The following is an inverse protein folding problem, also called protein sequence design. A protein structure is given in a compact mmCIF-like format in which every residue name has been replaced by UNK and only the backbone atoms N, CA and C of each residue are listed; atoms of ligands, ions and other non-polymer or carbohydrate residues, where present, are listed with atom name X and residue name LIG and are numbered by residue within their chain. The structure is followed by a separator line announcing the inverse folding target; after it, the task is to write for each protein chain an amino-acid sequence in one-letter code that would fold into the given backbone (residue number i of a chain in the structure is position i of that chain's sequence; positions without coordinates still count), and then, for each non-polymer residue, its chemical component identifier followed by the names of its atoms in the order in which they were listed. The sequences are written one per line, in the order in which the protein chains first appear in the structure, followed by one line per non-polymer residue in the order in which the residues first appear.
data_IF_365005086108
#
_entry.id   IF_365005086108
#
_cell.length_a   1.000
_cell.length_b   1.000
_cell.length_c   1.000
_cell.angle_alpha   90.00
_cell.angle_beta   90.00
_cell.angle_gamma   90.00
#
_symmetry.space_group_name_H-M   'P 1'
#
loop_
_entity.id
_entity.type
_entity.pdbx_description
1 polymer ?
#
# COMPACT_ATOMS: atom_id res chain seq x y z
N UNK A 1 -6.75 -14.48 -4.30
CA UNK A 1 -8.77 -13.93 -4.50
C UNK A 1 -8.88 -12.41 -4.62
N UNK A 2 -10.12 -12.15 -5.01
CA UNK A 2 -10.60 -10.81 -5.17
C UNK A 2 -11.55 -10.68 -4.13
N UNK A 3 -11.32 -9.56 -3.51
CA UNK A 3 -11.94 -9.04 -2.40
C UNK A 3 -13.29 -8.24 -3.09
N UNK A 4 -14.16 -8.64 -2.42
CA UNK A 4 -15.41 -7.26 -2.93
C UNK A 4 -15.24 -5.74 -2.35
N UNK A 5 -14.58 -5.73 -1.33
CA UNK A 5 -13.89 -3.90 -1.05
C UNK A 5 -13.40 -3.69 -2.30
N UNK A 6 -12.36 -4.22 -2.70
CA UNK A 6 -11.94 -3.86 -3.58
C UNK A 6 -12.01 -4.06 -5.81
N UNK A 7 -13.69 -4.43 -5.46
CA UNK A 7 -14.27 -4.73 -6.48
C UNK A 7 -15.90 -4.08 -6.90
N UNK A 8 -17.10 -4.93 -6.51
CA UNK A 8 -18.35 -4.76 -6.29
C UNK A 8 -18.52 -3.51 -5.38
N UNK A 9 -17.38 -3.09 -4.43
CA UNK A 9 -18.05 -2.33 -3.79
C UNK A 9 -16.55 -1.06 -3.57
N UNK A 10 -15.71 -1.16 -4.67
CA UNK A 10 -14.77 -0.23 -4.68
C UNK A 10 -15.37 1.64 -4.88
N UNK A 11 -16.66 1.57 -5.08
CA UNK A 11 -17.44 2.78 -5.40
C UNK A 11 -17.82 3.33 -4.23
N UNK A 12 -17.58 2.72 -2.73
CA UNK A 12 -17.71 3.25 -1.74
C UNK A 12 -16.16 3.31 -0.77
N UNK A 13 -15.04 2.96 -1.67
CA UNK A 13 -13.56 3.40 -0.94
C UNK A 13 -13.53 5.12 -0.48
N UNK A 14 -13.90 5.89 -1.55
CA UNK A 14 -13.77 7.53 -1.23
C UNK A 14 -14.81 7.74 0.11
N UNK A 15 -15.48 6.86 0.88
CA UNK A 15 -16.36 7.10 1.56
C UNK A 15 -15.46 6.32 2.95
N UNK A 16 -14.70 5.28 2.73
CA UNK A 16 -14.25 4.67 3.80
C UNK A 16 -12.90 5.46 4.33
N UNK A 17 -12.29 5.23 2.78
CA UNK A 17 -10.56 6.26 3.16
C UNK A 17 -10.65 7.09 2.39
N UNK A 18 -10.94 8.72 2.98
CA UNK A 18 -11.32 9.73 2.46
C UNK A 18 -9.82 10.13 1.99
N UNK A 19 -9.54 10.79 0.72
CA UNK A 19 -8.62 11.31 0.31
C UNK A 19 -7.75 12.31 0.82
N UNK A 20 -8.58 13.06 1.65
CA UNK A 20 -7.94 14.07 2.10
C UNK A 20 -7.27 13.82 3.72
N UNK A 21 -7.72 12.97 4.06
CA UNK A 21 -7.07 12.38 5.17
C UNK A 21 -5.68 11.57 4.98
N UNK A 22 -5.03 11.47 3.60
CA UNK A 22 -3.59 10.85 3.36
C UNK A 22 -2.49 11.99 3.17
N UNK A 23 -2.69 13.15 3.28
CA UNK A 23 -1.72 14.47 2.87
C UNK A 23 -0.57 14.23 3.87
N UNK A 24 -0.68 14.42 5.52
CA UNK A 24 0.40 14.20 6.15
C UNK A 24 0.88 12.99 5.76
N UNK A 25 0.86 11.88 5.62
CA UNK A 25 1.56 10.67 5.40
C UNK A 25 2.15 10.78 3.55
N UNK A 26 1.56 11.16 2.72
CA UNK A 26 1.80 11.19 1.75
C UNK A 26 3.55 11.85 1.87
N UNK A 27 3.03 12.96 2.64
CA UNK A 27 4.66 14.22 2.75
C UNK A 27 5.48 13.62 3.40
N UNK A 28 5.58 12.67 4.42
CA UNK A 28 6.06 11.48 5.11
C UNK A 28 6.97 11.10 4.03
N UNK A 29 6.39 9.97 3.42
CA UNK A 29 6.69 9.17 2.41
C UNK A 29 7.53 9.45 1.22
N UNK A 30 7.41 10.41 0.28
CA UNK A 30 7.83 11.32 -0.58
C UNK A 30 9.08 11.99 0.52
N UNK A 31 8.91 12.52 1.86
CA UNK A 31 10.48 13.09 2.15
C UNK A 31 11.55 11.99 2.93
N UNK A 32 10.95 10.71 2.91
CA UNK A 32 11.55 9.10 3.32
C UNK A 32 12.53 9.34 1.58
N UNK A 33 11.73 8.90 0.69
CA UNK A 33 12.18 8.88 -0.90
C UNK A 33 13.39 9.57 -1.20
N UNK A 34 13.24 11.34 -1.21
CA UNK A 34 14.22 12.11 -1.26
C UNK A 34 15.18 11.80 -0.85
N UNK A 35 15.27 12.04 0.73
CA UNK A 35 16.52 11.85 2.07
C UNK A 35 17.16 10.41 1.43
N UNK A 36 16.25 9.74 0.68
CA UNK A 36 17.70 8.00 0.54
C UNK A 36 18.23 8.48 -0.83
N UNK A 37 17.37 8.97 -1.53
CA UNK A 37 17.84 9.85 -2.98
C UNK A 37 18.91 10.64 -2.69
N UNK A 38 18.76 11.21 -2.09
CA UNK A 38 19.78 12.76 -2.00
C UNK A 38 19.10 13.59 -2.92
N UNK A 39 18.16 13.44 -3.25
CA UNK A 39 17.31 14.56 -4.06
C UNK A 39 15.55 14.39 -4.27
N UNK A 40 15.39 15.03 -4.68
CA UNK A 40 13.91 14.99 -5.24
C UNK A 40 14.16 13.79 -6.08
N UNK A 41 12.71 12.61 -5.40
CA UNK A 41 12.37 11.89 -6.95
C UNK A 41 11.92 12.32 -8.54
N UNK A 42 12.41 12.34 -9.29
CA UNK A 42 11.43 12.57 -10.42
C UNK A 42 10.25 11.83 -11.26
N UNK A 43 10.64 10.57 -10.35
CA UNK A 43 9.76 9.42 -11.07
C UNK A 43 9.48 8.45 -10.09
N UNK A 44 8.40 8.14 -9.94
CA UNK A 44 7.97 7.11 -8.65
C UNK A 44 6.58 5.89 -9.39
N UNK A 45 7.05 4.62 -8.73
CA UNK A 45 6.01 3.67 -9.35
C UNK A 45 5.89 3.36 -8.05
N UNK A 46 4.14 2.97 -7.82
CA UNK A 46 2.97 2.92 -6.85
C UNK A 46 3.05 1.74 -7.14
N UNK A 47 2.98 0.72 -6.24
CA UNK A 47 2.52 -0.97 -6.63
C UNK A 47 1.54 -0.86 -5.60
N UNK A 48 -0.12 -1.40 -6.20
CA UNK A 48 -0.70 -1.72 -4.96
C UNK A 48 -1.44 -0.44 -4.85
N UNK A 49 -1.60 0.27 -5.44
CA UNK A 49 -2.39 2.07 -4.82
C UNK A 49 -3.94 2.15 -5.08
N UNK A 50 -4.28 0.99 -4.71
CA UNK A 50 -6.07 1.37 -5.03
C UNK A 50 -6.33 2.10 -5.32
N UNK A 51 -7.20 2.83 -4.75
CA UNK A 51 -7.96 4.37 -4.83
C UNK A 51 -7.49 5.23 -5.33
N UNK A 52 -6.21 5.47 -5.25
CA UNK A 52 -4.52 6.43 -5.34
C UNK A 52 -5.36 7.48 -4.46
N UNK A 53 -5.51 7.73 -3.22
CA UNK A 53 -5.97 8.58 -2.14
C UNK A 53 -4.30 9.02 -1.92
N UNK A 54 -3.29 8.40 -1.87
CA UNK A 54 -2.18 8.74 -1.17
C UNK A 54 -1.75 9.31 -2.83
N UNK A 55 -1.25 8.99 -3.63
CA UNK A 55 -0.64 9.26 -4.38
C UNK A 55 -1.39 11.09 -5.03
N UNK A 56 -2.55 11.26 -4.64
CA UNK A 56 -3.45 12.29 -5.24
C UNK A 56 -2.19 13.36 -4.40
N UNK A 57 -1.30 13.21 -3.41
CA UNK A 57 -0.83 14.11 -2.89
C UNK A 57 0.61 14.48 -3.14
N UNK A 58 0.57 13.89 -4.19
CA UNK A 58 2.47 13.62 -4.51
C UNK A 58 2.70 14.99 -5.29
N UNK A 59 1.99 15.66 -5.87
CA UNK A 59 2.25 17.49 -6.33
C UNK A 59 2.66 16.84 -7.97
N UNK A 60 2.30 18.00 -8.98
CA UNK A 60 2.26 17.65 -10.11
C UNK A 60 3.79 17.90 -11.39
N UNK A 61 4.77 18.27 -9.84
CA UNK A 61 5.81 17.96 -10.17
C UNK A 61 7.19 16.47 -10.00
N UNK A 62 5.76 15.33 -10.13
CA UNK A 62 6.53 14.35 -10.35
C UNK A 62 5.68 13.14 -11.33
N UNK A 63 6.77 12.44 -12.25
CA UNK A 63 5.87 11.47 -12.46
C UNK A 63 5.27 10.52 -11.99
N UNK A 64 4.23 10.14 -11.75
CA UNK A 64 3.69 8.90 -11.16
C UNK A 64 3.02 7.54 -11.86
N UNK A 65 3.07 7.11 -12.06
CA UNK A 65 2.94 5.55 -12.31
C UNK A 65 1.83 4.68 -11.06
N UNK A 66 0.85 4.48 -11.52
CA UNK A 66 -0.02 4.16 -10.08
C UNK A 66 -0.46 2.37 -10.81
N UNK A 67 -0.16 1.32 -9.99
CA UNK A 67 -0.66 0.27 -10.47
C UNK A 67 -1.47 -0.45 -8.99
N UNK A 68 -2.46 -1.66 -10.14
CA UNK A 68 -2.75 -2.14 -9.20
C UNK A 68 -3.85 -3.19 -9.60
N UNK A 69 -4.01 -4.40 -9.13
CA UNK A 69 -4.76 -5.51 -9.57
C UNK A 69 -6.05 -5.43 -9.85
N UNK A 70 -6.71 -4.50 -9.24
CA UNK A 70 -8.38 -4.44 -9.40
C UNK A 70 -8.38 -2.96 -10.55
N UNK A 71 -8.96 -3.08 -11.46
CA UNK A 71 -9.69 -2.23 -12.57
C UNK A 71 -10.43 -0.95 -11.79
N UNK A 72 -11.03 -1.80 -10.89
CA UNK A 72 -12.25 -0.82 -10.12
C UNK A 72 -11.45 -0.14 -9.63
N UNK A 73 -10.76 -0.40 -8.79
CA UNK A 73 -9.86 0.51 -8.05
C UNK A 73 -8.99 1.58 -8.52
N UNK A 74 -8.25 0.99 -9.80
CA UNK A 74 -7.94 2.14 -10.86
C UNK A 74 -8.90 2.93 -11.21
N UNK A 75 -10.23 2.86 -11.59
CA UNK A 75 -11.20 3.46 -11.88
C UNK A 75 -11.57 4.55 -10.75
N UNK A 76 -11.85 4.25 -9.82
CA UNK A 76 -11.27 5.21 -8.33
C UNK A 76 -10.57 6.23 -8.25
N UNK A 77 -9.30 5.78 -8.87
CA UNK A 77 -8.03 6.47 -8.54
C UNK A 77 -7.98 7.50 -9.63
N UNK A 78 -8.64 7.35 -10.91
CA UNK A 78 -8.37 8.23 -11.59
C UNK A 78 -9.47 9.84 -11.65
N UNK A 79 -10.61 9.55 -10.84
CA UNK A 79 -11.43 10.44 -10.59
C UNK A 79 -10.34 11.27 -9.90
N UNK A 80 -9.70 11.19 -8.87
CA UNK A 80 -8.37 11.88 -8.12
C UNK A 80 -7.21 12.22 -8.96
N UNK A 81 -6.85 11.27 -9.89
CA UNK A 81 -5.66 10.84 -10.97
C UNK A 81 -5.49 11.08 -12.24
N UNK A 82 -6.44 11.55 -12.70
CA UNK A 82 -6.55 11.80 -14.12
C UNK A 82 -5.68 11.75 -15.26
N UNK A 83 -4.56 13.10 -14.69
CA UNK A 83 -3.41 13.31 -15.18
C UNK A 83 -2.12 11.98 -15.32
N UNK A 84 -2.57 11.07 -14.25
CA UNK A 84 -1.17 10.04 -14.02
C UNK A 84 -1.42 8.54 -14.97
N UNK A 85 -0.36 8.14 -15.26
CA UNK A 85 -0.88 6.95 -15.90
C UNK A 85 -1.03 5.39 -14.46
N UNK A 86 -2.11 4.99 -15.09
CA UNK A 86 -2.66 3.74 -14.46
C UNK A 86 -2.06 2.33 -15.18
N UNK A 87 -1.93 1.39 -14.16
CA UNK A 87 -1.73 0.10 -14.90
C UNK A 87 -2.21 -1.02 -14.22
N UNK A 88 -2.92 -1.56 -14.97
CA UNK A 88 -3.21 -3.00 -14.66
C UNK A 88 -2.70 -4.24 -14.19
N UNK A 89 -2.24 -4.71 -13.25
CA UNK A 89 -1.31 -5.59 -13.00
C UNK A 89 -1.01 -5.97 -11.74
N UNK A 90 -0.51 -6.62 -11.69
CA UNK A 90 0.00 -7.80 -10.31
C UNK A 90 1.50 -7.52 -10.34
N UNK A 91 1.79 -6.88 -9.15
CA UNK A 91 2.34 -6.43 -8.11
C UNK A 91 4.10 -7.55 -8.37
N UNK A 92 3.45 -8.64 -8.06
CA UNK A 92 4.29 -9.76 -7.88
C UNK A 92 5.15 -10.09 -9.32
N UNK A 93 4.52 -10.02 -10.62
CA UNK A 93 4.69 -10.44 -12.02
C UNK A 93 4.84 -9.35 -13.16
N UNK A 94 4.49 -8.06 -12.69
CA UNK A 94 4.37 -6.74 -13.64
C UNK A 94 5.65 -6.47 -14.18
N UNK A 95 5.76 -6.11 -15.64
CA UNK A 95 7.14 -5.71 -16.25
C UNK A 95 6.66 -4.09 -17.15
N UNK A 96 7.38 -3.42 -16.54
CA UNK A 96 6.60 -2.04 -17.72
C UNK A 96 7.61 -1.43 -18.94
N UNK A 97 9.31 -2.27 -18.54
CA UNK A 97 10.30 -2.32 -19.64
C UNK A 97 10.57 -0.65 -19.33
N UNK A 98 10.90 -0.10 -17.99
CA UNK A 98 11.26 0.90 -17.94
C UNK A 98 11.52 1.09 -16.28
N UNK A 99 12.74 2.29 -15.83
CA UNK A 99 12.59 2.17 -14.65
C UNK A 99 12.27 3.99 -14.43
N UNK A 100 12.07 3.96 -12.64
CA UNK A 100 11.74 4.67 -11.94
C UNK A 100 12.79 5.38 -10.97
N UNK A 101 12.87 6.52 -10.28
CA UNK A 101 13.89 7.11 -9.13
C UNK A 101 13.59 6.47 -8.06
N UNK A 102 12.19 5.95 -8.16
CA UNK A 102 12.01 5.42 -6.96
C UNK A 102 10.35 4.64 -6.56
N UNK A 103 10.16 3.27 -6.06
CA UNK A 103 9.11 2.65 -6.25
C UNK A 103 8.65 2.43 -4.60
N UNK A 104 7.75 2.55 -4.62
CA UNK A 104 6.52 2.50 -3.38
C UNK A 104 5.45 1.74 -3.35
N UNK A 105 5.61 0.76 -1.93
CA UNK A 105 4.83 -0.63 -1.79
C UNK A 105 4.30 -0.05 -0.44
N UNK A 106 2.91 0.51 -0.02
CA UNK A 106 2.45 0.90 0.73
C UNK A 106 1.37 -0.08 1.20
N UNK A 107 0.86 -0.04 2.30
CA UNK A 107 -0.70 -0.97 2.67
C UNK A 107 -0.36 -2.05 1.87
N UNK A 108 -0.65 -2.48 0.52
CA UNK A 108 -0.77 -3.34 -0.43
C UNK A 108 0.35 -4.75 -0.13
N UNK A 109 1.40 -4.43 0.70
CA UNK A 109 2.15 -5.41 1.05
C UNK A 109 1.37 -6.44 1.76
N UNK A 110 0.73 -6.33 2.64
CA UNK A 110 0.00 -6.69 3.74
C UNK A 110 -0.73 -7.96 2.74
N UNK A 111 -1.08 -7.98 1.58
CA UNK A 111 -1.77 -8.63 0.88
C UNK A 111 -0.76 -10.00 0.14
N UNK A 112 0.47 -9.94 0.63
CA UNK A 112 1.75 -10.79 0.05
C UNK A 112 1.79 -11.74 1.42
N UNK A 113 1.09 -12.83 1.37
CA UNK A 113 0.82 -13.82 2.13
C UNK A 113 2.29 -14.95 2.05
N UNK A 114 2.81 -14.96 1.37
CA UNK A 114 3.92 -15.94 1.46
C UNK A 114 5.51 -15.44 1.16
N UNK A 115 6.46 -15.88 1.86
CA UNK A 115 7.58 -15.33 1.39
C UNK A 115 8.21 -15.37 -0.22
N UNK A 116 7.51 -16.11 -1.09
CA UNK A 116 7.72 -16.31 -2.42
C UNK A 116 6.60 -14.76 -3.05
N UNK A 117 5.49 -14.84 -2.79
CA UNK A 117 5.12 -13.43 -2.90
C UNK A 117 5.74 -12.20 -2.84
N UNK A 118 6.08 -12.05 -1.40
CA UNK A 118 7.25 -11.04 -1.38
C UNK A 118 8.64 -10.81 -1.94
N UNK A 119 9.46 -11.90 -2.16
CA UNK A 119 10.43 -11.91 -3.04
C UNK A 119 9.95 -11.68 -5.00
N UNK A 120 9.04 -12.07 -4.95
CA UNK A 120 8.57 -11.59 -6.88
C UNK A 120 7.91 -10.30 -6.78
N UNK A 121 7.75 -9.86 -5.73
CA UNK A 121 7.26 -8.56 -5.43
C UNK A 121 8.30 -7.32 -5.10
N UNK A 122 9.37 -7.99 -4.51
CA UNK A 122 10.67 -6.94 -4.37
C UNK A 122 11.64 -7.11 -5.78
N UNK A 123 11.51 -8.09 -6.53
CA UNK A 123 12.10 -8.49 -7.33
C UNK A 123 11.50 -7.76 -8.60
N UNK A 124 9.99 -7.46 -8.63
CA UNK A 124 9.64 -6.22 -9.68
C UNK A 124 10.47 -5.35 -9.37
N UNK A 125 10.11 -4.46 -7.83
CA UNK A 125 10.17 -3.47 -7.60
C UNK A 125 11.78 -2.81 -8.04
N UNK A 126 12.47 -3.99 -8.21
CA UNK A 126 14.08 -4.03 -8.60
C UNK A 126 14.37 -3.94 -10.03
N UNK A 127 13.39 -4.43 -10.77
CA UNK A 127 13.59 -4.60 -12.30
C UNK A 127 13.11 -3.21 -12.65
N UNK A 128 12.15 -2.51 -12.00
CA UNK A 128 11.68 -0.98 -12.13
C UNK A 128 12.87 -0.31 -11.67
N UNK A 129 13.75 -0.53 -10.87
CA UNK A 129 14.73 0.80 -10.78
C UNK A 129 15.92 0.73 -11.60
N UNK A 130 16.78 1.91 -11.85
CA UNK A 130 18.23 2.02 -12.13
C UNK A 130 18.99 1.82 -10.52
N UNK A 131 20.21 1.38 -10.75
CA UNK A 131 21.06 1.26 -9.64
C UNK A 131 21.11 2.71 -8.76
N UNK A 132 21.32 2.98 -7.29
CA UNK A 132 20.83 4.01 -6.86
C UNK A 132 19.34 4.50 -6.26
N UNK A 133 18.35 3.75 -7.64
CA UNK A 133 17.29 3.77 -6.91
C UNK A 133 16.78 3.63 -5.80
N UNK A 134 15.11 4.18 -4.61
CA UNK A 134 15.16 3.72 -3.68
C UNK A 134 13.61 2.99 -4.01
N UNK A 135 13.84 1.69 -2.97
CA UNK A 135 12.50 1.17 -2.90
C UNK A 135 11.99 1.50 -1.29
N UNK A 136 10.77 1.57 -1.25
CA UNK A 136 10.35 2.13 0.56
C UNK A 136 8.95 1.11 0.33
N UNK A 137 9.18 0.03 1.23
CA UNK A 137 8.22 -0.81 1.73
C UNK A 137 7.68 -0.54 3.27
N UNK A 138 6.15 -0.13 3.26
CA UNK A 138 5.91 0.28 4.38
C UNK A 138 4.47 -0.62 4.86
N UNK A 139 4.72 -2.19 5.22
CA UNK A 139 3.94 -3.05 6.09
C UNK A 139 3.13 -2.00 7.30
N UNK A 140 1.71 -2.35 7.21
CA UNK A 140 0.97 -1.83 8.61
C UNK A 140 1.68 -2.23 10.38
N UNK A 141 1.95 -3.57 9.93
CA UNK A 141 2.39 -4.29 11.12
C UNK A 141 3.45 -5.21 10.70
N UNK A 142 4.00 -5.76 11.63
CA UNK A 142 5.26 -6.65 11.38
C UNK A 142 4.96 -7.82 12.66
N UNK A 143 5.52 -9.20 12.89
CA UNK A 143 5.15 -10.20 13.82
C UNK A 143 5.81 -9.58 15.51
N UNK A 144 6.79 -8.52 14.66
CA UNK A 144 7.22 -7.99 16.86
C UNK A 144 6.09 -6.57 16.81
N UNK A 145 5.18 -6.28 16.25
CA UNK A 145 4.45 -5.47 16.32
C UNK A 145 2.93 -5.40 16.29
N UNK A 146 2.31 -6.82 15.94
CA UNK A 146 1.25 -6.95 16.19
C UNK A 146 0.48 -7.20 17.26
N UNK A 147 -0.81 -6.69 17.59
CA UNK A 147 -1.28 -7.03 18.47
C UNK A 147 -2.83 -7.06 17.84
N UNK A 148 -3.92 -7.89 18.47
CA UNK A 148 -4.70 -8.33 17.95
C UNK A 148 -5.61 -7.07 18.58
N UNK A 149 -6.69 -6.26 18.20
CA UNK A 149 -7.29 -5.67 18.40
C UNK A 149 -8.70 -4.66 16.95
N UNK A 150 -9.02 -3.67 17.28
CA UNK A 150 -10.33 -3.41 16.27
C UNK A 150 -9.94 -2.13 15.68
N UNK A 151 -10.12 -1.54 14.84
CA UNK A 151 -10.18 -0.15 13.89
C UNK A 151 -11.45 -0.21 13.47
N UNK A 152 -11.92 1.38 13.37
CA UNK A 152 -13.31 1.84 13.02
C UNK A 152 -12.94 3.01 12.49
N UNK A 153 -13.93 3.50 11.53
CA UNK A 153 -13.62 4.59 10.81
C UNK A 153 -14.61 4.79 9.52
N UNK A 154 -14.71 5.53 8.74
CA UNK A 154 -15.34 5.80 7.61
C UNK A 154 -15.58 7.83 7.93
N UNK A 155 -17.57 7.58 6.86
CA UNK A 155 -17.76 8.97 6.44
C UNK A 155 -18.63 9.22 7.63
N UNK A 156 -19.66 10.26 7.32
CA UNK A 156 -21.00 10.86 7.64
C UNK A 156 -21.86 11.65 6.36
N UNK A 157 -23.02 11.36 6.45
CA UNK A 157 -23.63 12.05 5.27
C UNK A 157 -24.59 10.97 4.74
N UNK A 158 -25.40 11.52 3.07
CA UNK A 158 -25.89 10.66 2.00
C UNK A 158 -25.10 10.67 1.00
N UNK A 159 -24.34 9.89 0.30
CA UNK A 159 -24.43 8.35 0.87
C UNK A 159 -23.37 8.56 2.11
N UNK A 160 -23.05 7.46 2.57
CA UNK A 160 -22.06 7.27 3.66
C UNK A 160 -21.61 5.53 3.82
N UNK A 161 -20.68 5.20 4.31
CA UNK A 161 -19.86 4.24 4.99
C UNK A 161 -19.29 4.47 6.54
N UNK A 162 -19.51 2.79 6.61
CA UNK A 162 -18.41 3.34 8.26
C UNK A 162 -18.29 1.51 8.10
N UNK A 163 -16.93 1.78 8.92
CA UNK A 163 -15.86 0.38 8.38
C UNK A 163 -15.81 -0.26 10.12
N UNK A 164 -15.89 -1.40 10.46
CA UNK A 164 -15.25 -1.97 11.40
C UNK A 164 -13.99 -3.46 11.19
N UNK A 165 -13.19 -2.76 10.94
CA UNK A 165 -11.81 -4.16 11.46
C UNK A 165 -12.20 -4.74 12.48
N UNK A 166 -11.73 -6.03 12.42
CA UNK A 166 -10.97 -6.70 13.97
C UNK A 166 -9.90 -7.06 13.12
N UNK A 167 -8.99 -7.15 13.51
CA UNK A 167 -7.25 -8.03 13.17
C UNK A 167 -7.65 -8.84 14.54
N UNK A 168 -7.18 -10.05 14.31
CA UNK A 168 -6.38 -11.26 15.22
C UNK A 168 -5.68 -11.98 14.26
N UNK A 169 -4.82 -13.12 15.46
CA UNK A 169 -4.47 -14.64 14.52
C UNK A 169 -4.57 -15.48 15.33
N UNK A 170 -4.89 -16.19 13.68
CA UNK A 170 -5.97 -17.62 13.96
C UNK A 170 -4.72 -18.50 14.70
N UNK A 171 -3.23 -18.60 14.01
CA UNK A 171 -2.80 -19.64 14.20
C UNK A 171 -0.57 -18.65 14.15
N UNK A 172 -0.50 -18.64 15.59
CA UNK A 172 1.12 -17.45 15.87
C UNK A 172 2.35 -18.16 14.47
N UNK A 173 2.36 -19.50 14.55
CA UNK A 173 2.85 -20.17 13.96
C UNK A 173 3.48 -20.00 12.54
N UNK A 174 2.44 -19.46 11.35
CA UNK A 174 1.95 -19.54 9.85
C UNK A 174 2.27 -17.92 10.35
N UNK A 175 2.63 -17.65 9.20
CA UNK A 175 2.98 -16.40 8.72
C UNK A 175 1.92 -15.01 7.78
N UNK A 176 0.57 -15.25 8.16
CA UNK A 176 -0.51 -14.48 8.49
C UNK A 176 -1.47 -14.26 9.59
N UNK A 177 -2.48 -12.91 9.22
CA UNK A 177 -2.77 -12.72 10.36
C UNK A 177 -4.50 -12.16 9.43
N UNK A 178 -5.59 -12.87 10.01
CA UNK A 178 -6.92 -12.29 9.85
C UNK A 178 -7.73 -10.83 9.86
N UNK A 179 -8.42 -10.44 9.07
CA UNK A 179 -9.11 -9.28 9.49
C UNK A 179 -10.30 -9.59 8.61
N UNK A 180 -11.33 -9.48 9.81
CA UNK A 180 -12.40 -9.41 9.68
C UNK A 180 -13.37 -8.21 9.60
N UNK A 181 -14.13 -7.85 8.60
CA UNK A 181 -14.52 -6.46 8.25
C UNK A 181 -15.92 -6.17 8.24
N UNK A 182 -16.54 -5.85 8.94
CA UNK A 182 -17.84 -5.07 8.96
C UNK A 182 -18.27 -3.84 8.40
N UNK A 183 -18.93 -3.66 6.94
CA UNK A 183 -19.10 -2.11 6.68
C UNK A 183 -20.67 -2.25 6.42
N UNK A 184 -20.99 -0.76 7.12
CA UNK A 184 -22.38 -0.03 6.86
C UNK A 184 -22.31 0.84 6.24
N UNK A 185 -23.37 0.16 4.64
CA UNK A 185 -23.32 1.17 3.97
C UNK A 185 -24.72 1.87 3.49
N UNK A 186 -24.93 3.53 3.91
CA UNK A 186 -25.86 4.29 3.90
C UNK A 186 -25.88 5.08 2.28
N UNK A 187 -26.61 4.25 1.45
CA UNK A 187 -27.19 4.76 0.18
C UNK A 187 -28.08 6.31 0.29
N UNK A 188 -27.98 6.88 -1.09
CA UNK A 188 -28.55 8.33 -1.10
C UNK A 188 -30.10 8.34 -0.17
N UNK A 189 -30.74 6.93 -0.98
CA UNK A 189 -32.33 7.07 -0.90
C UNK A 189 -32.48 6.31 0.50
N UNK A 190 -31.71 6.62 1.70
CA UNK A 190 -31.26 6.24 2.92
C UNK A 190 -31.13 4.95 3.19
N UNK A 191 -31.64 4.06 1.83
CA UNK A 191 -31.29 2.41 2.31
C UNK A 191 -29.94 2.18 3.21
N UNK A 192 -30.18 0.93 4.18
CA UNK A 192 -28.80 0.58 4.99
C UNK A 192 -28.77 -0.59 4.31
N UNK A 193 -27.47 -1.19 3.96
CA UNK A 193 -26.49 -2.37 3.98
C UNK A 193 -25.66 -2.43 4.54
N UNK A 194 -25.68 -4.11 5.11
CA UNK A 194 -24.42 -4.73 5.73
C UNK A 194 -23.49 -5.47 5.01
N UNK A 195 -22.19 -5.45 5.17
CA UNK A 195 -21.39 -6.48 4.29
C UNK A 195 -20.69 -7.24 5.29
N UNK A 196 -20.42 -8.18 5.31
CA UNK A 196 -18.97 -9.04 6.24
C UNK A 196 -18.49 -9.16 4.93
N UNK A 197 -16.49 -9.30 5.43
CA UNK A 197 -16.14 -9.91 4.75
C UNK A 197 -14.65 -10.19 5.78
N UNK A 198 -13.62 -10.85 5.02
CA UNK A 198 -12.45 -10.96 5.66
C UNK A 198 -11.46 -11.17 4.93
N UNK A 199 -10.49 -10.46 5.24
CA UNK A 199 -9.06 -10.78 4.06
C UNK A 199 -8.01 -11.62 5.00
N UNK A 200 -7.35 -12.02 4.38
CA UNK A 200 -5.96 -12.69 4.70
C UNK A 200 -4.50 -11.98 4.74
N UNK A 201 -3.91 -11.65 5.76
CA UNK A 201 -2.84 -10.64 5.31
C UNK A 201 -1.72 -11.11 5.86
N UNK A 202 -0.62 -11.22 5.23
CA UNK A 202 0.78 -11.53 5.78
C UNK A 202 1.16 -10.59 6.65
N UNK A 203 1.81 -11.46 7.91
CA UNK A 203 2.40 -11.36 9.12
C UNK A 203 3.76 -11.61 9.20
N UNK A 204 4.71 -10.70 9.05
CA UNK A 204 6.21 -11.59 8.65
C UNK A 204 7.05 -11.21 9.97
N UNK A 205 8.16 -11.31 10.44
CA UNK A 205 8.95 -10.58 11.19
C UNK A 205 9.60 -9.56 9.80
N UNK A 206 10.25 -8.80 10.89
CA UNK A 206 11.62 -7.82 10.54
C UNK A 206 12.90 -8.48 9.96
N UNK A 207 13.25 -9.54 9.86
CA UNK A 207 14.28 -10.05 9.62
C UNK A 207 14.12 -10.99 8.54
N UNK A 208 13.05 -11.61 8.13
CA UNK A 208 12.46 -12.15 7.17
C UNK A 208 12.25 -10.89 5.95
N UNK A 209 11.67 -9.80 6.20
CA UNK A 209 11.62 -8.50 4.91
C UNK A 209 13.00 -8.18 5.04
N UNK A 210 13.80 -7.78 6.04
CA UNK A 210 15.23 -7.38 5.55
C UNK A 210 16.30 -7.94 4.67
N UNK A 211 15.68 -9.84 4.84
CA UNK A 211 16.44 -10.87 4.26
C UNK A 211 15.73 -10.54 2.16
N UNK A 212 14.62 -10.65 2.14
CA UNK A 212 14.07 -10.79 1.63
C UNK A 212 14.34 -9.61 0.47
N UNK A 213 14.63 -8.82 1.42
CA UNK A 213 14.34 -7.21 0.48
C UNK A 213 16.13 -7.17 0.22
N UNK A 214 17.18 -7.60 0.60
CA UNK A 214 18.36 -7.77 0.60
C UNK A 214 19.05 -8.70 -0.61
N UNK A 215 18.20 -9.83 -0.74
CA UNK A 215 18.37 -11.00 -1.81
C UNK A 215 17.53 -10.64 -3.09
N UNK A 216 16.49 -9.78 -3.21
CA UNK A 216 16.04 -8.85 -4.02
C UNK A 216 17.03 -8.00 -4.63
N UNK A 217 18.34 -7.64 -4.27
CA UNK A 217 19.47 -6.70 -4.95
C UNK A 217 19.35 -5.20 -4.24
N UNK A 218 18.89 -5.34 -2.85
CA UNK A 218 18.74 -4.07 -2.05
C UNK A 218 20.04 -3.83 -1.32
N UNK A 219 20.30 -2.88 -0.71
CA UNK A 219 20.65 -2.15 0.07
C UNK A 219 19.84 -1.76 1.37
N UNK A 220 19.55 -2.38 2.63
CA UNK A 220 18.93 -1.24 3.18
C UNK A 220 19.54 0.45 4.45
N UNK A 221 18.39 1.34 4.06
CA UNK A 221 18.78 1.90 4.73
C UNK A 221 19.07 2.10 5.79
N UNK A 222 19.68 2.12 7.14
CA UNK A 222 18.92 2.54 8.47
C UNK A 222 18.22 3.26 8.46
N UNK A 223 16.96 3.44 8.85
CA UNK A 223 15.89 4.42 9.16
C UNK A 223 15.68 5.17 10.47
N UNK A 224 15.58 6.06 11.11
CA UNK A 224 15.08 6.53 12.40
C UNK A 224 13.70 6.62 12.11
N UNK A 225 13.44 5.84 12.98
CA UNK A 225 11.85 5.93 13.30
C UNK A 225 11.82 7.21 13.56
N UNK A 226 10.32 7.93 12.58
CA UNK A 226 9.99 8.84 12.73
C UNK A 226 8.90 9.31 13.95
N UNK A 227 9.15 9.72 14.86
CA UNK A 227 7.86 10.23 15.88
C UNK A 227 6.71 11.14 15.87
N UNK A 228 6.98 11.60 14.16
CA UNK A 228 5.66 12.47 13.93
C UNK A 228 4.83 12.33 13.48
N UNK A 229 4.39 10.79 12.31
CA UNK A 229 2.95 10.73 12.31
C UNK A 229 3.99 8.66 12.92
N UNK A 230 1.82 8.17 12.93
CA UNK A 230 2.07 7.10 12.90
C UNK A 230 2.18 6.15 11.86
N UNK A 231 3.34 6.11 11.45
CA UNK A 231 3.76 5.09 10.79
C UNK A 231 4.44 3.65 11.66
N UNK A 232 3.66 2.68 11.77
CA UNK A 232 3.75 1.67 12.66
C UNK A 232 5.55 0.89 12.29
N UNK A 233 5.56 1.00 10.43
CA UNK A 233 6.77 0.40 10.28
C UNK A 233 7.14 0.70 8.90
N UNK A 234 8.15 0.83 8.66
CA UNK A 234 8.88 1.03 7.15
C UNK A 234 10.52 0.70 6.91
N UNK A 235 10.41 0.17 5.51
CA UNK A 235 12.04 -0.34 5.06
C UNK A 235 12.29 0.52 3.58
N UNK A 236 13.46 1.61 4.09
CA UNK A 236 13.58 2.12 2.89
C UNK A 236 15.27 1.17 2.57
N UNK A 237 15.16 0.80 1.14
CA UNK A 237 16.06 0.45 0.66
C UNK A 237 16.54 0.74 -0.90
N UNK A 238 18.40 0.74 -1.34
CA UNK A 238 19.00 1.32 -2.17
C UNK A 238 19.04 0.33 -3.05
N UNK A 239 18.37 0.47 -4.44
CA UNK A 239 19.26 -0.41 -5.34
C UNK A 239 20.77 -0.94 -5.63
N UNK A 240 21.30 -1.68 -5.38
CA UNK A 240 22.73 -2.31 -5.77
C UNK A 240 23.04 -2.06 -7.53
N UNK A 241 24.05 -1.66 -7.52
CA UNK A 241 24.65 -1.60 -8.88
C UNK A 241 25.19 -3.17 -9.56
N UNK A 242 25.28 -3.65 -10.40
CA UNK A 242 25.54 -4.35 -11.41
C UNK A 242 27.39 -5.29 -11.05
#
# INVERSE_FOLDING_TARGET
MSYRLYEDLASWWPYIAPRDTYGDEAAVYLRLLDDALGRKASSVLELGSGGGQLAAHFGDDREVVLSDLSETMLQQSRLHNAEREHVLGDMRTMRLERTFDAVLLHDAVMYLTSPEDLRATFETAAAHLAPGGVFLVLPDVVKETFEEGSISGGSYGKPAAQLLEWHWDPDPEDDTYRVDMCLILRHEDGRVETVHEHHEMGLFDRRTLCHLIRDAGFDLVQGTVWEAVDIAEFFTAIKRGP
#
